data_IF_817908626054
#
_entry.id   IF_817908626054
#
_cell.length_a   1.000
_cell.length_b   1.000
_cell.length_c   1.000
_cell.angle_alpha   90.00
_cell.angle_beta   90.00
_cell.angle_gamma   90.00
#
_symmetry.space_group_name_H-M   'P 1'
#
loop_
_entity.id
_entity.type
_entity.pdbx_description
1 polymer ?
#
# COMPACT_ATOMS: atom_id res chain seq x y z
N UNK A 1 -5.76 10.79 12.51
CA UNK A 1 -7.08 10.23 12.04
C UNK A 1 -6.85 8.64 11.43
N UNK A 2 -7.79 7.67 11.35
CA UNK A 2 -7.63 6.31 11.69
C UNK A 2 -7.17 6.28 10.33
N UNK A 3 -6.29 5.45 9.67
CA UNK A 3 -6.31 4.98 7.98
C UNK A 3 -7.06 4.12 7.40
N UNK A 4 -7.94 3.70 8.24
CA UNK A 4 -9.32 3.30 7.17
C UNK A 4 -9.92 4.36 6.79
N UNK A 5 -10.48 5.52 7.45
CA UNK A 5 -10.73 6.68 7.20
C UNK A 5 -10.49 7.40 6.00
N UNK A 6 -8.60 7.35 6.10
CA UNK A 6 -8.05 7.96 5.18
C UNK A 6 -7.59 6.94 3.65
N UNK A 7 -7.83 5.90 3.73
CA UNK A 7 -8.20 4.51 2.61
C UNK A 7 -10.02 4.96 1.78
N UNK A 8 -10.82 5.37 2.34
CA UNK A 8 -11.76 5.90 2.35
C UNK A 8 -12.03 6.49 1.52
N UNK A 9 -11.17 8.22 1.84
CA UNK A 9 -10.83 9.18 1.13
C UNK A 9 -10.41 8.55 0.18
N UNK A 10 -9.47 8.49 -0.05
CA UNK A 10 -8.53 8.24 -1.61
C UNK A 10 -9.55 7.35 -2.26
N UNK A 11 -10.47 6.30 -2.13
CA UNK A 11 -11.02 5.68 -2.72
C UNK A 11 -12.39 6.56 -3.60
N UNK A 12 -12.66 6.98 -2.63
CA UNK A 12 -13.47 8.63 -3.07
C UNK A 12 -12.83 9.03 -4.37
N UNK A 13 -11.71 10.18 -3.67
CA UNK A 13 -11.23 10.80 -4.31
C UNK A 13 -10.26 10.04 -6.32
N UNK A 14 -10.59 8.72 -6.25
CA UNK A 14 -10.22 8.46 -7.42
C UNK A 14 -11.55 8.08 -8.36
N UNK A 15 -12.54 8.18 -7.88
CA UNK A 15 -13.73 8.65 -8.75
C UNK A 15 -14.02 9.75 -9.32
N UNK A 16 -13.68 10.79 -8.95
CA UNK A 16 -13.84 12.15 -9.12
C UNK A 16 -12.79 12.00 -10.25
N UNK A 17 -13.64 13.29 -11.37
CA UNK A 17 -12.56 13.26 -12.72
C UNK A 17 -12.52 14.96 -13.15
N UNK A 18 -12.95 15.62 -11.79
CA UNK A 18 -13.22 17.35 -12.12
C UNK A 18 -12.00 17.55 -11.33
N UNK A 19 -10.93 18.24 -11.46
CA UNK A 19 -9.21 18.81 -11.02
C UNK A 19 -9.63 19.88 -9.90
N UNK A 20 -10.83 20.59 -9.81
CA UNK A 20 -11.81 21.41 -8.67
C UNK A 20 -11.60 20.70 -7.57
N UNK A 21 -12.71 19.82 -7.90
CA UNK A 21 -13.35 18.52 -6.95
C UNK A 21 -12.03 18.33 -6.35
N UNK A 22 -11.58 17.45 -6.52
CA UNK A 22 -10.18 16.94 -6.36
C UNK A 22 -8.94 17.55 -5.38
N UNK A 23 -8.74 19.30 -5.94
CA UNK A 23 -8.11 20.22 -5.13
C UNK A 23 -9.24 20.27 -4.08
N UNK A 24 -10.28 20.54 -3.97
CA UNK A 24 -11.19 21.17 -2.38
C UNK A 24 -10.77 19.74 -1.76
N UNK A 25 -11.24 18.31 -2.20
CA UNK A 25 -11.16 17.05 -1.26
C UNK A 25 -10.06 16.88 -1.12
N UNK A 26 -8.83 16.94 -1.65
CA UNK A 26 -7.30 17.00 -0.92
C UNK A 26 -7.11 18.01 -0.12
N UNK A 27 -8.03 18.95 0.05
CA UNK A 27 -7.24 20.03 0.68
C UNK A 27 -8.10 19.58 1.89
N UNK A 28 -9.24 18.93 2.16
CA UNK A 28 -10.12 19.12 3.73
C UNK A 28 -9.57 18.03 4.19
N UNK A 29 -8.97 16.61 3.30
CA UNK A 29 -8.34 15.59 3.89
C UNK A 29 -7.19 16.35 4.16
N UNK A 30 -6.29 17.18 3.87
CA UNK A 30 -5.01 17.35 5.00
C UNK A 30 -5.36 17.96 5.85
N UNK A 31 -6.26 18.91 5.74
CA UNK A 31 -6.64 19.91 7.12
C UNK A 31 -7.10 18.86 8.12
N UNK A 32 -7.53 17.58 7.92
CA UNK A 32 -8.14 16.21 9.00
C UNK A 32 -7.19 15.42 10.07
N UNK A 33 -5.57 16.03 8.98
CA UNK A 33 -4.57 14.88 9.71
C UNK A 33 -4.00 16.08 10.65
N UNK A 34 -3.81 15.26 11.54
CA UNK A 34 -2.79 15.65 12.72
C UNK A 34 -1.91 16.37 12.31
N UNK A 35 -0.78 17.29 13.06
CA UNK A 35 0.39 17.37 12.48
C UNK A 35 1.58 16.75 12.58
N UNK A 36 1.30 15.87 13.31
CA UNK A 36 2.66 14.22 13.44
C UNK A 36 2.22 13.50 12.02
N UNK A 37 0.99 13.46 11.60
CA UNK A 37 0.62 12.88 10.65
C UNK A 37 0.40 13.25 9.21
N UNK A 38 0.88 14.71 8.76
CA UNK A 38 0.83 15.37 7.52
C UNK A 38 2.03 14.84 6.68
N UNK A 39 3.53 14.65 7.13
CA UNK A 39 3.91 14.18 6.46
C UNK A 39 4.13 12.78 6.07
N UNK A 40 3.80 11.95 6.84
CA UNK A 40 3.59 10.81 6.35
C UNK A 40 2.46 10.01 5.39
N UNK A 41 0.86 11.20 5.54
CA UNK A 41 0.00 11.30 5.01
C UNK A 41 0.15 12.18 3.23
N UNK A 42 0.90 13.11 3.48
CA UNK A 42 1.15 13.65 2.50
C UNK A 42 2.38 12.83 1.29
N UNK A 43 2.86 11.74 1.95
CA UNK A 43 3.61 11.00 1.31
C UNK A 43 2.76 9.84 0.55
N UNK A 44 2.16 9.09 1.63
CA UNK A 44 1.13 8.11 1.23
C UNK A 44 0.33 8.68 0.07
N UNK A 45 -0.22 9.74 0.09
CA UNK A 45 -1.08 10.57 -0.93
C UNK A 45 -0.41 10.08 -2.51
N UNK A 46 1.32 10.47 -2.25
CA UNK A 46 1.61 10.81 -3.54
C UNK A 46 2.39 9.33 -3.81
N UNK A 47 1.78 8.42 -3.13
CA UNK A 47 2.34 6.82 -3.05
C UNK A 47 4.02 6.63 -3.05
N UNK A 48 4.54 7.84 -2.20
CA UNK A 48 5.92 7.43 -1.45
C UNK A 48 5.89 6.98 0.11
N UNK A 49 7.40 7.01 0.24
CA UNK A 49 7.51 6.73 1.23
C UNK A 49 8.33 8.01 2.06
N UNK A 50 9.43 8.62 1.00
CA UNK A 50 10.25 9.64 1.70
C UNK A 50 10.29 10.37 0.67
N UNK A 51 11.52 11.78 0.53
CA UNK A 51 11.79 12.30 -0.52
C UNK A 51 12.65 11.82 -1.40
N UNK A 52 12.58 11.99 -2.78
CA UNK A 52 13.31 11.31 -3.64
C UNK A 52 15.37 11.06 -3.24
N UNK A 53 15.83 11.94 -2.85
CA UNK A 53 16.64 12.91 -2.71
C UNK A 53 17.31 11.80 -1.18
N UNK A 54 16.55 10.66 -0.64
CA UNK A 54 16.94 9.99 0.42
C UNK A 54 17.35 8.68 0.54
N UNK A 55 17.24 8.36 -1.01
CA UNK A 55 17.32 7.05 -1.41
C UNK A 55 16.64 5.59 -0.48
N UNK A 56 15.28 6.54 -0.10
CA UNK A 56 14.65 5.16 0.87
C UNK A 56 13.62 4.49 -0.54
N UNK A 57 14.20 3.22 -0.34
CA UNK A 57 12.73 2.55 -1.62
C UNK A 57 12.80 1.42 -0.95
N UNK A 58 11.29 1.15 -1.37
CA UNK A 58 10.71 -0.04 -0.90
C UNK A 58 11.47 -0.81 -1.06
N UNK A 59 12.01 -0.77 -2.76
CA UNK A 59 12.45 -2.26 -3.29
C UNK A 59 11.88 -3.78 -3.30
N UNK A 60 10.60 -3.45 -3.22
CA UNK A 60 9.29 -4.41 -2.92
C UNK A 60 9.30 -4.62 -5.06
N UNK A 61 9.34 -5.63 -5.37
CA UNK A 61 8.68 -6.03 -6.47
C UNK A 61 7.46 -6.94 -6.59
N UNK A 62 7.00 -7.41 -7.46
CA UNK A 62 5.79 -7.54 -7.23
C UNK A 62 5.28 -8.70 -7.19
N UNK A 63 6.55 -10.00 -7.25
CA UNK A 63 6.55 -11.39 -6.94
C UNK A 63 6.83 -11.21 -5.47
N UNK A 64 7.86 -10.47 -4.58
CA UNK A 64 7.63 -10.24 -3.29
C UNK A 64 6.16 -9.94 -2.59
N UNK A 65 5.84 -8.80 -3.60
CA UNK A 65 3.90 -8.55 -2.88
C UNK A 65 3.07 -10.01 -3.00
N UNK A 66 3.02 -10.51 -3.74
CA UNK A 66 2.73 -11.97 -4.25
C UNK A 66 3.05 -13.16 -2.86
N UNK A 67 4.38 -12.95 -3.07
CA UNK A 67 4.55 -13.63 -1.79
C UNK A 67 4.32 -13.48 -0.39
N UNK A 68 4.34 -12.59 -0.04
CA UNK A 68 3.70 -11.71 1.16
C UNK A 68 2.05 -12.41 1.31
N UNK A 69 1.14 -12.19 0.36
CA UNK A 69 -0.16 -12.15 0.14
C UNK A 69 -0.82 -14.08 0.23
N UNK A 70 0.28 -14.87 -0.10
CA UNK A 70 0.85 -16.02 -0.25
C UNK A 70 0.89 -16.23 1.28
N UNK A 71 1.97 -15.70 1.91
CA UNK A 71 2.06 -16.01 3.52
C UNK A 71 1.46 -15.85 4.75
N UNK A 72 0.23 -14.54 4.26
CA UNK A 72 -0.56 -14.25 4.84
C UNK A 72 -1.53 -14.97 4.95
N UNK A 73 -1.85 -15.36 3.43
CA UNK A 73 -3.37 -15.89 3.52
C UNK A 73 -3.07 -17.67 3.72
N UNK A 74 -1.70 -18.33 3.67
CA UNK A 74 -1.60 -19.72 3.62
C UNK A 74 -2.08 -20.52 2.47
N UNK A 75 -2.26 -19.76 1.45
CA UNK A 75 -2.12 -19.46 -0.02
C UNK A 75 -1.62 -19.81 -1.26
N UNK A 76 -1.26 -20.43 -1.77
CA UNK A 76 -0.40 -21.29 -2.45
C UNK A 76 -0.14 -20.09 -3.93
N UNK A 77 1.35 -19.20 -3.87
CA UNK A 77 1.55 -18.29 -5.21
C UNK A 77 0.90 -18.48 -6.19
N UNK A 78 0.65 -19.73 -6.90
CA UNK A 78 0.39 -20.00 -8.09
C UNK A 78 -1.34 -19.51 -8.42
N UNK A 79 -2.22 -19.87 -6.82
CA UNK A 79 -3.21 -19.35 -6.72
C UNK A 79 -3.36 -17.90 -6.73
N UNK A 80 -2.82 -17.19 -5.79
CA UNK A 80 -2.58 -15.63 -5.73
C UNK A 80 -2.28 -15.20 -7.10
N UNK A 81 -1.15 -15.53 -7.89
CA UNK A 81 -1.02 -15.54 -9.65
C UNK A 81 -2.10 -15.65 -10.23
N UNK A 82 -2.83 -16.44 -10.42
CA UNK A 82 -4.24 -16.69 -10.93
C UNK A 82 -5.29 -15.82 -10.67
N UNK A 83 -5.44 -15.52 -9.31
CA UNK A 83 -6.31 -14.56 -9.09
C UNK A 83 -6.15 -13.17 -10.14
N UNK A 84 -4.58 -12.91 -9.16
CA UNK A 84 -4.14 -11.55 -10.58
C UNK A 84 -4.14 -11.77 -11.42
N UNK A 85 -3.85 -12.17 -12.41
CA UNK A 85 -4.08 -12.45 -13.78
C UNK A 85 -5.66 -12.05 -14.05
N UNK A 86 -7.01 -12.74 -13.33
CA UNK A 86 -8.07 -12.24 -13.70
C UNK A 86 -8.16 -10.97 -13.16
N UNK A 87 -8.22 -10.88 -12.34
CA UNK A 87 -8.55 -9.37 -11.76
C UNK A 87 -7.32 -8.22 -11.84
N UNK A 88 -6.32 -8.04 -12.73
CA UNK A 88 -5.74 -7.62 -13.18
C UNK A 88 -4.73 -6.16 -12.54
N UNK A 89 -5.38 -6.91 -10.63
CA UNK A 89 -4.99 -5.47 -9.50
C UNK A 89 -4.94 -6.39 -8.52
N UNK A 90 -3.75 -6.43 -7.70
CA UNK A 90 -3.70 -7.11 -6.26
C UNK A 90 -4.25 -6.49 -4.75
N UNK A 91 -4.91 -5.44 -5.10
CA UNK A 91 -5.40 -4.97 -4.49
C UNK A 91 -7.32 -5.72 -4.03
N UNK A 92 -7.81 -5.38 -5.73
CA UNK A 92 -8.87 -6.86 -5.98
C UNK A 92 -8.16 -7.86 -5.01
N UNK A 93 -7.26 -8.77 -5.47
CA UNK A 93 -7.01 -10.18 -4.90
C UNK A 93 -6.66 -10.21 -3.50
N UNK A 94 -6.16 -9.17 -3.10
CA UNK A 94 -6.53 -8.81 -1.46
C UNK A 94 -8.18 -8.58 -0.86
N UNK A 95 -8.66 -7.72 -1.41
CA UNK A 95 -10.17 -7.73 -0.78
C UNK A 95 -11.09 -9.34 -1.35
N UNK A 96 -10.47 -9.90 -1.95
CA UNK A 96 -11.25 -11.41 -2.56
C UNK A 96 -10.84 -12.25 -1.48
N UNK A 97 -9.66 -11.52 -0.13
CA UNK A 97 -9.57 -12.44 0.91
C UNK A 97 -10.77 -12.35 2.19
N UNK A 98 -10.06 -14.04 2.67
CA UNK A 98 -11.45 -13.83 3.92
C UNK A 98 -11.19 -13.18 4.85
N UNK A 99 -11.93 -12.48 5.23
CA UNK A 99 -12.10 -11.38 6.54
C UNK A 99 -11.07 -11.84 7.83
N UNK A 100 -11.68 -13.01 8.05
CA UNK A 100 -10.76 -13.67 9.61
C UNK A 100 -9.03 -12.97 9.16
N UNK A 101 -8.88 -12.89 8.24
CA UNK A 101 -7.05 -12.98 7.88
C UNK A 101 -7.30 -11.43 8.52
N UNK A 102 -7.59 -10.49 8.89
CA UNK A 102 -7.54 -9.08 8.82
C UNK A 102 -8.14 -9.05 10.46
N UNK A 103 -7.51 -9.58 11.47
CA UNK A 103 -8.43 -9.43 12.34
C UNK A 103 -7.25 -8.57 13.71
N UNK A 104 -7.16 -7.72 12.73
CA UNK A 104 -5.66 -6.68 13.39
C UNK A 104 -6.66 -5.68 14.21
N UNK A 105 -5.79 -4.49 14.61
CA UNK A 105 -6.16 -3.33 15.07
C UNK A 105 -6.25 -2.49 14.21
N UNK A 106 -6.74 -1.29 14.59
CA UNK A 106 -7.54 0.05 13.89
C UNK A 106 -5.79 0.84 13.84
N UNK A 107 -5.44 1.19 13.21
CA UNK A 107 -3.53 2.45 13.03
C UNK A 107 -4.24 3.27 12.39
N UNK A 108 -3.87 4.09 13.33
CA UNK A 108 -3.47 5.86 12.50
C UNK A 108 -2.50 5.64 11.22
N UNK A 109 -3.00 6.90 10.58
CA UNK A 109 -2.22 7.30 9.26
C UNK A 109 -1.29 7.09 9.92
N UNK A 110 -0.39 7.74 10.78
CA UNK A 110 1.35 7.83 11.18
C UNK A 110 2.19 6.96 11.92
N UNK A 111 1.24 5.44 12.24
CA UNK A 111 1.67 4.22 12.59
C UNK A 111 1.57 3.48 11.47
N UNK A 112 1.22 3.60 10.34
CA UNK A 112 1.19 3.25 9.07
C UNK A 112 2.23 3.47 8.24
N UNK A 113 2.52 4.83 8.30
CA UNK A 113 3.94 5.39 7.78
C UNK A 113 4.84 4.88 8.35
N UNK A 114 4.76 4.92 9.62
CA UNK A 114 6.28 4.49 10.56
C UNK A 114 6.40 3.13 9.75
N UNK A 115 5.04 1.87 10.09
CA UNK A 115 5.30 0.64 9.60
C UNK A 115 6.06 0.53 8.00
N UNK A 116 5.71 1.52 7.33
CA UNK A 116 6.13 0.89 5.60
C UNK A 116 7.44 1.04 5.88
N UNK A 117 7.63 2.69 6.34
CA UNK A 117 9.47 3.25 6.49
C UNK A 117 10.16 2.09 7.01
N UNK A 118 9.76 1.59 8.08
CA UNK A 118 10.56 0.72 8.66
C UNK A 118 10.81 -0.75 8.03
N UNK A 119 9.82 -1.14 7.21
CA UNK A 119 10.09 -2.24 5.94
C UNK A 119 10.97 -1.76 5.04
N UNK A 120 10.78 -0.18 4.48
CA UNK A 120 11.43 0.15 3.31
C UNK A 120 13.10 -0.16 3.70
N UNK A 121 13.47 0.10 5.30
CA UNK A 121 14.60 0.40 5.76
C UNK A 121 15.12 -1.00 5.73
N UNK A 122 14.86 -2.13 5.34
CA UNK A 122 15.32 -3.17 5.53
C UNK A 122 16.39 -3.55 4.58
N UNK A 123 17.95 -2.97 4.70
CA UNK A 123 18.46 -3.48 3.94
C UNK A 123 19.17 -4.28 3.87
N UNK A 124 20.91 -4.53 3.33
CA UNK A 124 21.67 -6.22 3.15
C UNK A 124 21.39 -7.31 2.54
N UNK A 125 21.62 -8.40 3.37
CA UNK A 125 21.71 -9.83 2.79
C UNK A 125 20.50 -10.23 3.75
N UNK A 126 19.32 -10.98 2.88
CA UNK A 126 18.30 -11.07 3.50
C UNK A 126 17.24 -10.13 3.53
N UNK A 127 17.44 -8.96 3.36
CA UNK A 127 16.64 -8.09 3.07
C UNK A 127 15.76 -8.03 2.49
N UNK A 128 15.37 -8.83 1.25
CA UNK A 128 14.15 -9.07 0.77
C UNK A 128 12.96 -9.99 1.67
N UNK A 129 13.97 -10.91 2.32
CA UNK A 129 12.56 -12.23 2.89
C UNK A 129 12.50 -10.87 4.41
N UNK A 130 13.09 -10.02 4.91
CA UNK A 130 12.30 -9.24 5.69
C UNK A 130 11.43 -8.63 5.23
N UNK A 131 11.94 -7.74 3.98
CA UNK A 131 10.68 -6.89 3.44
C UNK A 131 9.36 -7.97 3.25
N UNK A 132 9.40 -9.10 2.77
CA UNK A 132 8.18 -9.59 2.34
C UNK A 132 7.38 -10.17 3.73
N UNK A 133 8.08 -11.06 4.99
CA UNK A 133 7.42 -10.82 6.16
C UNK A 133 7.09 -10.09 6.96
N UNK A 134 7.68 -8.59 6.69
CA UNK A 134 7.59 -7.53 7.35
C UNK A 134 5.84 -6.93 6.69
N UNK A 135 6.20 -6.87 5.40
CA UNK A 135 4.74 -6.57 4.38
C UNK A 135 4.03 -7.64 4.96
N UNK A 136 3.91 -9.13 5.07
CA UNK A 136 2.82 -9.67 5.55
C UNK A 136 2.02 -9.77 6.93
N UNK A 137 3.48 -9.15 7.60
CA UNK A 137 2.79 -8.84 8.89
C UNK A 137 2.01 -7.41 9.39
N UNK A 138 2.45 -6.35 8.36
CA UNK A 138 1.63 -5.32 8.38
C UNK A 138 0.26 -5.61 8.08
N UNK A 139 0.41 -6.58 6.58
CA UNK A 139 -1.22 -7.05 6.02
C UNK A 139 -2.28 -7.44 7.25
N UNK A 140 -1.34 -8.36 7.72
CA UNK A 140 -2.23 -8.97 8.52
C UNK A 140 -2.60 -8.34 9.91
N UNK A 141 -1.90 -7.47 10.66
CA UNK A 141 -2.04 -6.68 11.41
C UNK A 141 -3.15 -5.39 11.61
N UNK A 142 -3.45 -4.85 9.90
CA UNK A 142 -4.26 -3.98 9.67
C UNK A 142 -6.20 -4.33 9.20
N UNK A 143 -6.81 -3.60 10.45
CA UNK A 143 -8.44 -3.86 9.69
C UNK A 143 -8.14 -2.77 8.93
N UNK A 144 -8.75 -3.16 7.56
CA UNK A 144 -9.15 -2.03 6.61
C UNK A 144 -8.06 -1.83 5.63
N UNK A 145 -7.15 -2.35 4.99
CA UNK A 145 -6.22 -2.31 3.79
C UNK A 145 -7.48 -2.77 2.16
N UNK A 146 -8.09 -2.90 2.69
CA UNK A 146 -9.07 -3.06 1.65
C UNK A 146 -8.65 -2.73 0.49
N UNK A 147 -8.79 -1.32 0.22
CA UNK A 147 -8.52 -0.33 -1.07
C UNK A 147 -6.91 -0.06 -1.16
N UNK A 148 -6.48 0.06 -0.32
CA UNK A 148 -5.03 1.27 -0.18
C UNK A 148 -3.68 0.59 -1.32
N UNK A 149 -3.04 -1.02 -0.76
CA UNK A 149 -1.92 -1.40 -0.89
C UNK A 149 -2.04 -1.64 -2.59
N UNK A 150 -2.65 -2.11 -3.15
CA UNK A 150 -3.38 -2.17 -4.39
C UNK A 150 -2.40 -1.38 -5.24
N UNK A 151 -3.47 0.17 -4.67
CA UNK A 151 -3.26 1.23 -5.01
C UNK A 151 -2.18 2.37 -5.15
N UNK A 152 -1.25 2.33 -3.78
CA UNK A 152 -0.19 2.64 -3.58
C UNK A 152 1.10 1.75 -4.44
N UNK A 153 0.79 0.92 -4.78
CA UNK A 153 1.28 0.08 -5.68
C UNK A 153 0.92 0.45 -6.94
N UNK A 154 -0.08 0.36 -7.55
CA UNK A 154 -0.37 0.73 -8.99
C UNK A 154 -0.06 2.37 -9.27
N UNK A 155 0.12 3.13 -8.13
CA UNK A 155 0.94 4.29 -8.61
C UNK A 155 2.32 4.42 -8.64
N UNK A 156 2.96 3.59 -8.02
CA UNK A 156 5.02 3.40 -8.16
C UNK A 156 4.94 2.23 -9.54
N UNK A 157 4.05 1.30 -9.64
CA UNK A 157 4.06 0.35 -10.87
C UNK A 157 3.56 0.84 -12.31
N UNK A 158 2.80 1.62 -12.58
CA UNK A 158 2.78 2.61 -13.16
C UNK A 158 3.89 2.92 -13.97
N UNK A 159 4.47 3.40 -13.35
CA UNK A 159 6.60 4.13 -13.44
C UNK A 159 7.15 2.95 -13.70
N UNK A 160 7.23 1.69 -12.97
CA UNK A 160 7.96 0.53 -13.56
C UNK A 160 6.98 -0.64 -14.15
N UNK A 161 6.15 -0.51 -14.74
CA UNK A 161 5.29 -1.50 -15.38
C UNK A 161 5.52 -0.87 -17.02
N UNK A 162 5.68 0.47 -17.24
CA UNK A 162 5.81 1.28 -18.58
C UNK A 162 6.84 1.29 -19.27
N UNK A 163 8.44 0.49 -18.16
CA UNK A 163 9.77 0.62 -18.22
C UNK A 163 9.82 -1.04 -18.57
N UNK A 164 9.00 -1.88 -18.24
CA UNK A 164 9.44 -3.32 -17.73
C UNK A 164 8.58 -4.51 -18.61
N UNK A 165 7.66 -4.15 -19.93
CA UNK A 165 6.87 -4.72 -20.67
C UNK A 165 7.30 -4.31 -22.21
N UNK A 166 8.10 -3.97 -22.47
CA UNK A 166 9.58 -3.60 -23.68
C UNK A 166 10.74 -4.39 -23.17
N UNK A 167 10.74 -5.64 -23.54
CA UNK A 167 12.38 -5.99 -22.99
C UNK A 167 12.22 -7.56 -23.10
#
# INVERSE_FOLDING_TARGET
>A
MLFREFAQQLEKLEKISSRLVITDEVADLLKKLSRDETEGGVYLLLGKLAPAYTGLEFNLGWKMLLRSISQLANIDNDKILADFKSKGDMGEVIMGLPHQLFAGKNFSVGEVYEKLVAVAEYGGIGSQEKKVTGLARLLLSFIGIRPVIGKVYRQNCNRAFTTGFLG
#
